data_IF_739528236167
#
_entry.id   IF_739528236167
#
_cell.length_a   1.000
_cell.length_b   1.000
_cell.length_c   1.000
_cell.angle_alpha   90.00
_cell.angle_beta   90.00
_cell.angle_gamma   90.00
#
_symmetry.space_group_name_H-M   'P 1'
#
loop_
_entity.id
_entity.type
_entity.pdbx_description
1 polymer ?
#
# COMPACT_ATOMS: atom_id res chain seq x y z
N UNK A 1 -14.99 6.01 28.57
CA UNK A 1 -15.00 4.68 27.97
C UNK A 1 -14.61 4.86 26.70
N UNK A 2 -14.07 4.93 25.79
CA UNK A 2 -14.09 4.40 24.40
C UNK A 2 -15.04 4.66 23.63
N UNK A 3 -15.94 5.03 22.65
CA UNK A 3 -17.21 4.57 22.35
C UNK A 3 -16.61 4.44 20.41
N UNK A 4 -16.57 3.43 20.24
CA UNK A 4 -16.47 3.83 18.84
C UNK A 4 -17.78 4.10 18.01
N UNK A 5 -17.61 4.75 16.88
CA UNK A 5 -18.74 5.33 15.87
C UNK A 5 -17.84 5.16 14.45
N UNK A 6 -18.85 4.05 14.03
CA UNK A 6 -18.81 3.08 12.87
C UNK A 6 -19.74 4.06 11.61
N UNK A 7 -20.43 4.88 11.80
CA UNK A 7 -21.11 5.60 10.17
C UNK A 7 -19.94 6.48 10.21
N UNK A 8 -19.31 6.95 11.42
CA UNK A 8 -17.74 7.87 10.97
C UNK A 8 -16.63 7.34 10.37
N UNK A 9 -16.39 6.36 10.86
CA UNK A 9 -15.46 5.20 10.31
C UNK A 9 -15.60 4.74 8.74
N UNK A 10 -17.22 4.53 8.74
CA UNK A 10 -17.89 3.84 7.52
C UNK A 10 -17.40 5.17 6.39
N UNK A 11 -18.20 6.49 6.63
CA UNK A 11 -17.61 7.48 6.20
C UNK A 11 -15.89 7.79 5.26
N UNK A 12 -15.14 7.75 6.56
CA UNK A 12 -13.55 7.86 6.29
C UNK A 12 -12.72 7.04 5.37
N UNK A 13 -13.44 5.69 5.74
CA UNK A 13 -12.40 4.52 4.59
C UNK A 13 -13.03 4.33 3.64
N UNK A 14 -14.34 5.18 3.19
CA UNK A 14 -15.04 4.56 1.83
C UNK A 14 -14.50 5.45 0.98
N UNK A 15 -13.44 6.12 0.43
CA UNK A 15 -12.80 6.56 -0.87
C UNK A 15 -11.58 5.79 -0.67
N UNK A 16 -10.86 5.27 0.51
CA UNK A 16 -9.52 4.18 0.60
C UNK A 16 -10.07 2.77 -0.21
N UNK A 17 -11.23 2.35 0.11
CA UNK A 17 -12.10 1.46 -0.41
C UNK A 17 -12.18 1.50 -2.16
N UNK A 18 -12.50 3.03 -2.63
CA UNK A 18 -12.85 3.07 -3.97
C UNK A 18 -11.78 3.05 -4.38
N UNK A 19 -10.54 3.77 -3.89
CA UNK A 19 -9.12 4.01 -4.50
C UNK A 19 -8.65 2.41 -5.38
N UNK A 20 -8.28 1.85 -4.28
CA UNK A 20 -8.03 -0.13 -4.38
C UNK A 20 -6.54 0.33 -5.02
N UNK A 21 -5.78 0.89 -5.27
CA UNK A 21 -4.72 0.97 -6.06
C UNK A 21 -3.57 2.74 -5.34
N UNK A 22 -2.63 2.13 -4.76
CA UNK A 22 -1.66 3.23 -4.41
C UNK A 22 -0.12 2.68 -5.03
N UNK A 23 0.63 4.45 -4.32
CA UNK A 23 2.16 4.12 -4.46
C UNK A 23 2.85 4.02 -3.17
N UNK A 24 3.68 3.18 -2.73
CA UNK A 24 4.42 3.34 -1.58
C UNK A 24 5.95 3.73 -1.82
N UNK A 25 6.74 4.47 -1.36
CA UNK A 25 7.91 4.96 -2.01
C UNK A 25 8.91 4.89 -0.37
N UNK A 26 9.94 3.91 -0.65
CA UNK A 26 10.62 3.59 0.21
C UNK A 26 11.89 4.83 -0.37
N UNK A 27 12.53 5.58 0.50
CA UNK A 27 13.65 6.72 0.03
C UNK A 27 14.09 7.63 1.50
N UNK A 28 15.46 7.40 1.27
CA UNK A 28 16.35 7.57 2.09
C UNK A 28 18.06 7.78 1.74
N UNK A 29 18.76 8.04 3.11
CA UNK A 29 19.92 7.42 3.04
C UNK A 29 20.42 6.38 2.48
N UNK A 30 19.55 5.48 2.84
CA UNK A 30 19.57 4.06 2.49
C UNK A 30 19.86 3.67 0.93
N UNK A 31 19.61 4.63 0.29
CA UNK A 31 19.53 4.98 -0.93
C UNK A 31 20.98 4.79 -1.94
N UNK A 32 21.80 5.38 -0.93
CA UNK A 32 23.42 5.82 -1.32
C UNK A 32 23.97 4.42 -1.12
N UNK A 33 23.92 3.56 -0.19
CA UNK A 33 24.89 2.26 -0.33
C UNK A 33 23.98 1.58 -0.97
N UNK A 34 23.11 1.28 -1.36
CA UNK A 34 22.27 1.03 -2.25
C UNK A 34 22.28 -0.71 -2.12
N UNK A 35 21.74 -1.33 -0.88
CA UNK A 35 21.38 -2.75 -0.34
C UNK A 35 20.43 -2.58 0.58
N UNK A 36 19.32 -2.05 -0.02
CA UNK A 36 18.10 -2.15 0.47
C UNK A 36 18.10 -1.42 2.17
N UNK A 37 16.63 -1.06 2.80
CA UNK A 37 16.63 0.47 3.76
C UNK A 37 17.06 -0.27 5.04
N UNK A 38 17.44 -1.83 5.30
CA UNK A 38 17.63 -2.44 6.79
C UNK A 38 19.51 -2.30 6.80
N UNK A 39 20.17 -1.99 5.78
CA UNK A 39 21.29 -1.65 5.62
C UNK A 39 21.87 -1.56 7.08
N UNK A 40 22.17 -0.80 7.58
CA UNK A 40 22.34 -0.09 9.02
C UNK A 40 22.24 -1.26 9.64
N UNK A 41 21.00 -1.74 10.40
CA UNK A 41 21.03 -2.78 11.19
C UNK A 41 21.47 -4.06 10.19
N UNK A 42 21.11 -4.45 9.31
CA UNK A 42 22.14 -5.51 8.81
C UNK A 42 24.02 -5.89 9.38
N UNK A 43 24.43 -4.73 8.96
CA UNK A 43 25.72 -4.07 8.59
C UNK A 43 26.25 -3.67 9.75
N UNK A 44 25.39 -3.82 11.28
CA UNK A 44 25.49 -3.31 12.29
C UNK A 44 26.24 -2.17 12.48
N UNK A 45 26.02 -1.26 11.86
CA UNK A 45 26.79 -0.25 11.56
C UNK A 45 26.67 1.25 12.28
N UNK A 46 27.95 1.80 12.81
CA UNK A 46 27.42 2.69 13.92
C UNK A 46 27.14 3.68 13.07
N UNK A 47 26.60 4.76 14.14
CA UNK A 47 26.12 6.12 13.86
C UNK A 47 27.35 7.09 13.16
N UNK A 48 28.65 6.75 13.36
CA UNK A 48 29.67 7.27 12.61
C UNK A 48 30.10 6.93 11.31
N UNK A 49 29.57 5.35 10.99
CA UNK A 49 29.62 4.82 9.78
C UNK A 49 28.66 5.15 8.91
N UNK A 50 27.42 5.44 9.51
CA UNK A 50 26.20 5.68 8.41
C UNK A 50 26.43 7.19 8.28
N UNK A 51 26.63 8.25 9.31
CA UNK A 51 27.13 9.40 8.71
C UNK A 51 27.50 9.76 7.60
N UNK A 52 28.22 9.30 7.14
CA UNK A 52 28.86 9.96 5.65
C UNK A 52 27.64 9.81 4.80
N UNK A 53 26.87 9.15 4.75
CA UNK A 53 25.77 9.20 4.15
C UNK A 53 24.86 10.31 3.88
N UNK A 54 24.42 10.50 5.14
CA UNK A 54 23.66 12.31 5.38
C UNK A 54 24.99 13.21 5.25
N UNK A 55 26.28 13.46 4.67
CA UNK A 55 27.16 14.11 4.37
C UNK A 55 27.20 14.50 2.90
N UNK A 56 26.90 12.87 2.52
CA UNK A 56 26.93 12.85 1.13
C UNK A 56 25.72 12.88 0.15
N UNK A 57 24.72 13.26 0.73
CA UNK A 57 23.09 12.96 0.66
C UNK A 57 23.02 14.51 -0.13
N UNK A 58 22.86 14.68 -1.66
CA UNK A 58 22.78 15.29 -2.77
C UNK A 58 21.44 14.59 -3.74
N UNK A 59 20.62 14.64 -3.73
CA UNK A 59 19.59 13.69 -4.72
C UNK A 59 18.92 14.58 -5.91
N UNK A 60 20.33 15.11 -6.92
CA UNK A 60 20.09 16.53 -7.94
C UNK A 60 18.90 15.71 -8.87
N UNK A 61 18.63 14.76 -9.26
CA UNK A 61 17.38 14.04 -10.34
C UNK A 61 16.14 14.47 -9.27
N UNK A 62 16.03 14.09 -8.12
CA UNK A 62 14.86 14.37 -7.02
C UNK A 62 13.84 15.47 -8.25
N UNK A 63 12.89 14.73 -8.91
CA UNK A 63 11.74 15.38 -9.40
C UNK A 63 10.52 14.77 -8.89
N UNK A 64 9.63 14.95 -7.91
CA UNK A 64 8.20 14.60 -7.43
C UNK A 64 7.28 15.09 -8.24
N UNK A 65 7.27 15.80 -9.48
CA UNK A 65 6.38 15.94 -10.13
C UNK A 65 6.39 14.75 -11.07
N UNK A 66 7.20 14.31 -11.85
CA UNK A 66 8.08 13.06 -12.79
C UNK A 66 7.57 11.71 -12.12
N UNK A 67 7.45 11.79 -10.69
CA UNK A 67 7.28 11.02 -9.59
C UNK A 67 5.46 10.56 -9.57
N UNK A 68 4.74 11.80 -9.47
CA UNK A 68 3.43 11.88 -9.39
C UNK A 68 2.75 11.30 -10.61
N UNK A 69 3.11 12.01 -11.95
CA UNK A 69 2.70 11.50 -12.84
C UNK A 69 3.20 10.88 -13.45
N UNK A 70 4.35 9.66 -13.03
CA UNK A 70 4.03 8.29 -13.04
C UNK A 70 3.03 7.29 -12.08
N UNK A 71 2.83 7.57 -11.30
CA UNK A 71 1.89 7.35 -10.40
C UNK A 71 0.47 7.48 -11.04
N UNK A 72 0.42 8.64 -11.51
CA UNK A 72 -1.17 8.93 -11.90
C UNK A 72 -1.51 8.11 -13.23
N UNK A 73 -0.21 8.07 -14.25
CA UNK A 73 -0.29 6.94 -14.91
C UNK A 73 -0.57 5.71 -14.90
N UNK A 74 0.33 4.96 -14.10
CA UNK A 74 -0.34 3.51 -13.53
C UNK A 74 -1.81 3.44 -13.05
N UNK A 75 -2.46 4.21 -12.78
CA UNK A 75 -3.81 4.23 -12.11
C UNK A 75 -3.90 4.32 -10.84
N UNK A 76 -2.81 4.35 -9.93
CA UNK A 76 -3.15 5.00 -8.54
C UNK A 76 -3.46 6.26 -8.35
N UNK A 77 -4.47 6.03 -7.02
CA UNK A 77 -5.25 6.81 -6.57
C UNK A 77 -4.71 8.01 -5.17
N UNK A 78 -3.51 7.02 -4.80
CA UNK A 78 -3.08 7.75 -3.32
C UNK A 78 -1.76 7.09 -3.59
N UNK A 79 -0.62 7.87 -2.43
CA UNK A 79 0.64 7.79 -2.54
C UNK A 79 0.98 8.08 -1.26
N UNK A 80 1.65 6.72 -0.29
CA UNK A 80 2.57 6.84 0.63
C UNK A 80 4.08 6.95 0.85
N UNK A 81 4.35 8.24 1.11
CA UNK A 81 6.48 7.87 1.53
C UNK A 81 6.75 8.15 2.56
N UNK A 82 8.05 7.72 2.44
CA UNK A 82 8.69 7.93 4.11
C UNK A 82 9.26 8.81 4.11
N UNK A 83 8.43 9.79 5.47
CA UNK A 83 8.94 10.70 6.06
C UNK A 83 10.43 10.82 7.20
N UNK A 84 10.45 9.74 7.53
CA UNK A 84 11.67 9.33 8.49
C UNK A 84 10.81 7.66 8.26
N UNK A 85 12.41 6.78 8.07
CA UNK A 85 12.61 5.71 8.26
C UNK A 85 13.02 4.98 9.60
N UNK A 86 13.60 4.03 10.02
CA UNK A 86 14.14 3.38 10.84
C UNK A 86 15.28 3.97 11.42
N UNK A 87 16.25 4.05 10.14
CA UNK A 87 17.54 5.07 10.41
C UNK A 87 17.08 6.78 11.32
N UNK A 88 15.97 7.32 11.36
CA UNK A 88 15.82 8.53 11.93
C UNK A 88 15.80 9.32 11.16
N UNK A 89 16.72 9.37 9.93
CA UNK A 89 16.58 10.32 9.32
C UNK A 89 15.69 10.92 8.49
N UNK A 90 15.24 12.23 8.76
CA UNK A 90 14.02 12.93 8.18
C UNK A 90 13.74 13.30 7.00
N UNK A 91 13.16 13.53 5.95
CA UNK A 91 12.89 13.82 4.44
C UNK A 91 12.08 15.35 4.81
N UNK A 92 11.45 15.74 5.99
CA UNK A 92 10.68 16.71 5.96
C UNK A 92 11.82 17.82 7.24
N UNK A 93 11.28 18.82 6.89
CA UNK A 93 11.97 19.96 7.71
C UNK A 93 11.59 19.94 9.18
N UNK A 94 12.20 19.08 9.89
CA UNK A 94 11.81 19.11 11.52
C UNK A 94 12.69 20.01 12.41
N UNK A 95 11.86 20.69 13.22
CA UNK A 95 12.79 21.66 14.16
C UNK A 95 12.53 20.46 15.57
N UNK A 96 12.81 19.62 15.42
CA UNK A 96 12.92 18.45 16.78
C UNK A 96 14.44 17.84 16.20
N UNK A 97 14.97 17.68 14.99
CA UNK A 97 16.18 17.11 14.99
C UNK A 97 17.00 17.73 13.70
N UNK A 98 18.44 17.73 14.09
CA UNK A 98 18.95 18.34 13.06
C UNK A 98 19.21 17.17 12.03
N UNK A 99 19.32 16.33 11.90
CA UNK A 99 19.07 14.88 11.49
C UNK A 99 18.08 14.92 10.41
N UNK A 100 18.15 15.45 9.38
CA UNK A 100 17.25 16.19 8.22
C UNK A 100 17.33 16.29 6.89
N UNK A 101 16.71 16.05 6.07
CA UNK A 101 17.63 16.73 4.45
C UNK A 101 17.41 18.07 3.96
N UNK A 102 17.03 19.01 4.81
CA UNK A 102 17.38 20.49 4.88
C UNK A 102 18.55 20.89 5.36
N UNK A 103 19.17 20.02 6.19
CA UNK A 103 20.88 20.19 6.71
C UNK A 103 21.37 19.91 5.72
N UNK A 104 21.27 18.66 5.04
CA UNK A 104 22.01 18.08 3.74
C UNK A 104 22.59 18.83 3.14
N UNK A 105 23.19 18.63 2.01
CA UNK A 105 23.66 19.15 0.55
C UNK A 105 22.53 19.52 -0.43
N UNK A 106 21.56 18.92 0.00
CA UNK A 106 20.40 19.11 -1.02
C UNK A 106 19.55 20.41 -0.50
N UNK A 107 19.69 20.53 0.87
CA UNK A 107 19.00 21.75 1.73
C UNK A 107 17.40 21.87 1.47
N UNK A 108 16.94 20.78 1.23
CA UNK A 108 15.38 20.91 0.54
C UNK A 108 14.54 20.43 1.19
N UNK A 109 13.21 20.59 1.66
CA UNK A 109 11.95 19.97 2.54
C UNK A 109 11.48 18.84 1.18
N UNK A 110 11.88 17.76 1.52
CA UNK A 110 11.28 16.48 -0.29
C UNK A 110 9.95 15.91 0.34
N UNK A 111 9.74 16.08 1.43
CA UNK A 111 8.34 15.59 1.85
C UNK A 111 7.29 16.88 1.40
N UNK A 112 7.49 18.39 1.52
CA UNK A 112 7.03 19.44 1.17
C UNK A 112 6.56 19.10 0.06
N UNK A 113 7.73 19.06 -0.96
CA UNK A 113 7.72 18.79 -2.86
C UNK A 113 6.95 17.67 -3.16
N UNK A 114 7.17 16.23 -2.55
CA UNK A 114 6.25 15.73 -2.95
C UNK A 114 4.99 15.73 -2.72
N UNK A 115 4.39 16.22 -1.24
CA UNK A 115 3.35 16.30 -1.17
C UNK A 115 2.21 17.00 -2.22
N UNK A 116 2.61 18.22 -2.45
CA UNK A 116 2.49 19.85 -3.16
C UNK A 116 2.49 18.91 -4.79
N UNK A 117 3.42 18.13 -5.28
CA UNK A 117 3.73 17.61 -6.93
C UNK A 117 2.18 16.31 -6.42
N UNK A 118 2.07 15.47 -5.71
CA UNK A 118 1.21 14.59 -5.82
C UNK A 118 -0.28 14.96 -5.64
N UNK A 119 -0.52 15.98 -4.79
CA UNK A 119 -1.69 17.13 -4.77
C UNK A 119 -2.08 17.38 -6.33
N UNK A 120 -1.23 18.26 -6.99
CA UNK A 120 -1.53 18.58 -7.84
C UNK A 120 -1.69 17.74 -9.09
N UNK A 121 -1.60 16.52 -9.47
CA UNK A 121 -1.68 15.39 -10.09
C UNK A 121 -3.45 14.84 -9.70
N UNK A 122 -3.96 15.34 -8.24
CA UNK A 122 -5.04 14.88 -7.89
C UNK A 122 -4.81 13.28 -7.29
N UNK A 123 -3.44 12.96 -6.98
CA UNK A 123 -3.40 11.74 -6.15
C UNK A 123 -3.35 12.27 -4.55
N UNK A 124 -4.25 11.80 -3.80
CA UNK A 124 -4.44 12.22 -2.69
C UNK A 124 -3.20 11.27 -1.60
N UNK A 125 -2.35 11.90 -0.70
CA UNK A 125 -1.38 11.74 -0.16
C UNK A 125 -1.25 11.54 1.47
N UNK A 126 -0.38 10.73 1.58
CA UNK A 126 -0.09 10.09 3.13
C UNK A 126 1.52 10.24 2.98
N UNK A 127 1.90 9.78 4.60
CA UNK A 127 3.24 9.99 5.10
C UNK A 127 3.52 8.74 5.56
N UNK A 128 4.76 7.98 5.29
CA UNK A 128 5.14 6.40 6.59
C UNK A 128 5.70 7.26 7.51
N UNK A 129 5.47 6.99 9.08
CA UNK A 129 6.45 7.49 10.29
C UNK A 129 7.16 6.34 10.70
N UNK A 130 8.27 5.60 11.11
CA UNK A 130 8.93 4.75 11.71
C UNK A 130 8.54 5.13 12.96
N UNK A 131 8.13 4.12 14.26
CA UNK A 131 8.25 4.14 15.62
C UNK A 131 9.21 4.09 15.61
N UNK A 132 10.29 2.82 15.07
CA UNK A 132 11.85 2.90 15.41
C UNK A 132 12.80 4.23 15.08
N UNK A 133 13.55 4.07 15.97
CA UNK A 133 14.56 5.46 15.57
C UNK A 133 16.12 5.19 16.16
N UNK A 134 16.48 4.32 15.09
CA UNK A 134 18.05 4.09 15.21
C UNK A 134 19.20 5.35 15.82
N UNK A 135 18.79 6.21 15.20
CA UNK A 135 19.65 7.98 15.64
C UNK A 135 19.18 8.00 16.76
N UNK A 136 18.19 8.08 17.56
CA UNK A 136 17.63 8.84 18.79
C UNK A 136 18.38 8.60 20.04
N UNK A 137 19.05 9.09 20.84
CA UNK A 137 19.84 8.72 21.90
C UNK A 137 19.01 8.38 23.11
N UNK A 138 17.45 8.42 22.66
CA UNK A 138 16.80 8.00 24.01
C UNK A 138 16.11 7.06 23.60
N UNK A 139 16.45 6.49 22.33
CA UNK A 139 15.35 5.45 21.70
C UNK A 139 16.68 3.92 22.50
N UNK A 140 16.04 2.76 23.01
CA UNK A 140 16.53 1.46 23.43
C UNK A 140 17.09 0.79 22.58
N UNK A 141 18.33 0.50 22.52
CA UNK A 141 19.14 0.30 21.52
C UNK A 141 20.04 -1.30 21.97
N UNK A 142 20.45 -1.31 23.18
CA UNK A 142 21.08 -2.42 23.47
C UNK A 142 20.41 -3.37 23.80
N UNK A 143 20.52 -4.74 22.90
CA UNK A 143 20.30 -5.89 22.99
C UNK A 143 18.46 -5.96 22.47
N UNK A 144 17.91 -4.38 21.21
CA UNK A 144 16.98 -4.35 21.09
C UNK A 144 17.23 -5.37 19.62
N UNK A 145 16.78 -6.20 18.93
CA UNK A 145 16.74 -7.16 17.86
C UNK A 145 16.83 -6.64 16.39
N UNK A 146 16.25 -5.47 16.44
CA UNK A 146 16.58 -4.35 15.34
C UNK A 146 17.44 -2.97 15.11
N UNK A 147 18.21 -3.10 16.51
CA UNK A 147 19.28 -1.88 16.45
C UNK A 147 20.49 -2.43 15.68
N UNK A 148 20.92 -1.30 14.79
CA UNK A 148 22.30 -1.47 14.83
C UNK A 148 23.06 -1.81 15.40
N UNK A 149 23.33 -1.29 17.09
CA UNK A 149 23.96 -1.54 18.38
C UNK A 149 24.13 -2.17 19.20
N UNK A 150 22.73 -3.39 18.44
CA UNK A 150 22.39 -4.17 19.82
C UNK A 150 23.27 -5.45 20.39
N UNK A 151 24.07 -5.59 19.84
CA UNK A 151 25.43 -6.59 20.11
C UNK A 151 26.88 -5.74 20.64
N UNK A 152 26.62 -4.64 20.79
CA UNK A 152 27.52 -3.37 21.22
C UNK A 152 27.64 -3.83 22.58
N UNK A 153 28.48 -4.03 23.71
CA UNK A 153 28.14 -4.01 24.78
C UNK A 153 28.92 -2.82 25.33
N UNK A 154 29.03 -1.21 24.79
CA UNK A 154 29.74 -0.14 25.11
C UNK A 154 28.27 0.61 25.10
N UNK A 155 27.01 0.41 24.46
CA UNK A 155 26.05 0.48 24.30
C UNK A 155 24.98 0.44 25.71
N UNK A 156 24.73 0.68 26.23
CA UNK A 156 23.81 0.52 27.44
C UNK A 156 22.37 1.31 27.36
N UNK A 157 21.64 0.69 27.33
CA UNK A 157 20.39 1.47 27.73
C UNK A 157 19.96 2.38 29.11
N UNK A 158 21.25 2.17 30.21
CA UNK A 158 21.19 3.02 30.89
C UNK A 158 21.74 4.70 30.45
N UNK A 159 20.74 5.40 31.66
CA UNK A 159 20.65 7.28 31.20
C UNK A 159 19.84 7.23 29.86
N UNK A 160 19.39 6.07 29.14
CA UNK A 160 18.01 6.84 28.14
C UNK A 160 16.77 7.16 28.51
N UNK A 161 15.84 7.76 28.48
CA UNK A 161 14.86 8.66 28.39
C UNK A 161 13.67 8.15 27.54
N UNK A 162 13.28 6.92 27.85
CA UNK A 162 12.22 6.66 26.19
C UNK A 162 10.79 7.38 26.62
N UNK A 163 10.73 8.18 27.56
CA UNK A 163 9.35 9.28 27.68
C UNK A 163 10.17 10.43 26.88
N UNK A 164 10.75 11.03 27.29
CA UNK A 164 12.12 11.75 25.69
C UNK A 164 11.61 11.57 24.64
N UNK A 165 12.15 10.44 24.03
CA UNK A 165 11.73 9.91 23.06
C UNK A 165 10.80 9.96 22.40
N UNK A 166 9.50 9.69 23.46
CA UNK A 166 8.34 9.55 23.17
C UNK A 166 7.73 11.13 22.94
N UNK A 167 7.96 11.69 23.50
CA UNK A 167 7.59 13.19 23.07
C UNK A 167 8.44 13.64 21.84
N UNK A 168 9.40 13.35 21.51
CA UNK A 168 10.25 13.82 20.14
C UNK A 168 9.05 12.93 19.22
N UNK A 169 8.89 12.19 19.01
CA UNK A 169 7.89 10.85 18.01
C UNK A 169 6.81 11.71 18.00
N UNK A 170 6.19 12.18 19.26
CA UNK A 170 4.47 12.74 19.06
C UNK A 170 4.92 14.42 18.45
N UNK A 171 5.56 15.01 18.80
CA UNK A 171 6.12 16.20 18.46
C UNK A 171 6.25 16.53 16.68
N UNK A 172 7.47 15.57 16.23
CA UNK A 172 7.65 15.52 14.54
C UNK A 172 6.63 14.82 14.16
N UNK A 173 5.37 13.45 14.59
CA UNK A 173 3.82 13.68 13.77
C UNK A 173 3.27 14.70 14.03
N UNK A 174 2.83 15.54 15.20
CA UNK A 174 2.29 17.36 15.32
C UNK A 174 2.38 17.98 14.29
N UNK A 175 4.54 17.87 13.49
CA UNK A 175 5.12 18.38 12.40
C UNK A 175 4.11 18.25 11.59
N UNK A 176 4.16 17.09 10.98
CA UNK A 176 3.64 16.66 9.92
C UNK A 176 2.07 17.05 9.76
N UNK A 177 1.19 16.72 10.86
CA UNK A 177 -0.17 16.81 10.47
C UNK A 177 -0.28 18.70 10.59
N UNK A 178 0.34 19.58 10.99
CA UNK A 178 0.22 20.79 11.22
C UNK A 178 0.82 21.55 10.06
N UNK A 179 1.86 21.51 9.65
CA UNK A 179 2.67 22.05 8.88
C UNK A 179 2.81 21.46 7.10
N UNK A 180 1.96 20.63 6.89
CA UNK A 180 1.97 20.07 5.66
C UNK A 180 0.46 19.77 5.16
N UNK A 181 -0.19 20.72 5.48
CA UNK A 181 -1.69 20.63 5.10
C UNK A 181 -2.92 19.51 5.05
N UNK A 182 -2.98 19.27 3.79
CA UNK A 182 -4.15 18.11 4.73
C UNK A 182 -3.19 16.79 3.98
N UNK A 183 -3.33 15.90 5.15
CA UNK A 183 -2.85 14.68 4.50
C UNK A 183 -4.10 13.65 4.86
N UNK A 184 -3.97 12.83 3.59
CA UNK A 184 -5.24 11.77 3.49
C UNK A 184 -4.76 10.10 4.67
N UNK A 185 -3.56 10.19 4.82
CA UNK A 185 -3.04 8.62 5.33
C UNK A 185 -1.88 9.33 5.99
N UNK A 186 -1.99 8.55 7.45
CA UNK A 186 -0.56 8.57 7.90
C UNK A 186 -0.37 6.66 8.28
N UNK A 187 0.62 6.21 8.16
CA UNK A 187 1.17 5.29 8.47
C UNK A 187 2.31 4.77 8.98
N UNK A 188 1.90 4.62 10.07
CA UNK A 188 3.22 4.09 11.16
C UNK A 188 3.59 2.50 11.07
N UNK A 189 4.63 2.44 11.46
CA UNK A 189 5.94 1.43 11.43
C UNK A 189 6.24 0.56 12.65
N UNK A 190 6.23 -0.29 12.79
CA UNK A 190 6.87 -1.76 13.94
C UNK A 190 6.91 -1.11 14.91
N UNK A 191 5.71 -2.19 15.45
CA UNK A 191 5.50 -2.31 16.44
C UNK A 191 5.83 -4.00 17.26
N UNK A 192 6.35 -4.15 17.95
CA UNK A 192 6.99 -5.81 18.48
C UNK A 192 7.04 -6.08 19.69
N UNK A 193 7.68 -7.00 20.21
CA UNK A 193 7.80 -7.30 21.23
C UNK A 193 6.97 -6.87 22.32
N UNK A 194 7.46 -6.16 23.10
CA UNK A 194 6.56 -5.33 24.51
C UNK A 194 6.15 -3.72 23.53
N UNK A 195 6.90 -3.75 22.74
CA UNK A 195 6.54 -2.22 22.01
C UNK A 195 5.13 -2.04 21.14
N UNK A 196 4.02 -1.41 21.68
CA UNK A 196 2.80 -1.40 20.88
C UNK A 196 1.79 -1.40 22.34
N UNK A 197 0.67 -0.71 21.45
CA UNK A 197 -0.51 0.38 21.85
C UNK A 197 0.15 1.44 22.80
N UNK A 198 0.01 0.96 24.16
CA UNK A 198 -0.08 2.43 24.77
C UNK A 198 1.84 2.42 25.53
N UNK A 199 2.38 1.34 25.15
CA UNK A 199 3.99 1.75 25.41
C UNK A 199 4.20 2.86 24.01
N UNK A 200 3.66 2.98 22.91
CA UNK A 200 3.63 4.33 22.14
C UNK A 200 3.25 5.53 23.13
N UNK A 201 2.15 5.61 23.82
CA UNK A 201 1.34 6.41 24.31
C UNK A 201 0.29 6.61 23.15
N UNK A 202 -0.03 5.72 22.75
CA UNK A 202 -0.71 5.92 21.13
C UNK A 202 -1.85 6.44 21.38
N UNK A 203 -3.09 6.26 22.28
CA UNK A 203 -4.02 6.76 22.87
C UNK A 203 -3.95 8.56 22.63
N UNK A 204 -2.74 9.02 23.19
CA UNK A 204 -2.58 10.72 22.97
C UNK A 204 -2.39 10.80 21.45
N UNK A 205 -1.09 9.88 20.76
CA UNK A 205 -0.45 10.22 19.51
C UNK A 205 -2.32 10.05 18.61
N UNK A 206 -2.68 9.16 18.91
CA UNK A 206 -3.69 8.79 17.70
C UNK A 206 -4.93 10.20 18.13
N UNK A 207 -5.33 10.26 19.08
CA UNK A 207 -6.09 11.46 19.38
C UNK A 207 -5.74 12.72 18.49
N UNK A 208 -4.39 12.99 19.07
CA UNK A 208 -3.79 14.26 18.46
C UNK A 208 -3.69 14.13 17.21
N UNK A 209 -3.81 12.84 16.72
CA UNK A 209 -3.34 12.94 14.83
C UNK A 209 -5.18 13.17 14.65
N UNK A 210 -6.03 12.57 14.95
CA UNK A 210 -7.64 13.01 14.74
C UNK A 210 -8.19 14.22 14.70
N UNK A 211 -7.67 15.05 15.99
CA UNK A 211 -7.77 16.32 15.85
C UNK A 211 -7.35 17.25 15.21
N UNK A 212 -6.23 17.01 14.60
CA UNK A 212 -5.53 17.57 13.63
C UNK A 212 -5.84 17.86 12.15
N UNK A 213 -6.26 16.37 12.06
CA UNK A 213 -6.65 15.52 10.49
C UNK A 213 -7.76 14.93 10.59
N UNK A 214 -9.05 15.51 11.02
CA UNK A 214 -10.26 14.18 11.57
C UNK A 214 -10.73 13.25 10.00
N UNK A 215 -10.17 13.76 9.40
CA UNK A 215 -10.68 12.73 8.07
C UNK A 215 -9.28 12.03 7.33
N UNK A 216 -8.39 12.02 8.34
CA UNK A 216 -7.23 10.99 8.17
C UNK A 216 -7.16 9.25 8.19
N UNK A 217 -6.67 8.78 7.62
CA UNK A 217 -6.61 7.32 7.79
C UNK A 217 -5.13 6.92 8.34
N UNK A 218 -4.88 6.09 9.39
CA UNK A 218 -4.02 5.41 10.06
C UNK A 218 -4.50 3.70 10.05
N UNK A 219 -2.98 3.09 9.80
CA UNK A 219 -2.83 1.79 9.53
C UNK A 219 -3.02 1.23 11.20
N UNK A 220 -2.85 -0.04 11.08
CA UNK A 220 -3.22 -0.96 12.44
C UNK A 220 -1.36 -1.18 12.93
N UNK A 221 -0.49 -0.30 12.35
CA UNK A 221 0.52 -0.77 13.12
C UNK A 221 0.86 -0.26 14.52
N UNK A 222 0.23 0.66 14.96
CA UNK A 222 0.33 0.91 16.25
C UNK A 222 -0.21 0.15 17.31
N UNK A 223 -0.76 -0.97 16.79
CA UNK A 223 -1.38 -2.12 17.72
C UNK A 223 -0.69 -3.44 17.50
N UNK A 224 0.33 -3.44 16.57
CA UNK A 224 1.52 -4.69 16.12
C UNK A 224 1.78 -4.53 14.46
N UNK A 225 2.71 -5.54 14.27
CA UNK A 225 3.08 -5.15 13.21
C UNK A 225 2.50 -6.97 12.44
N UNK A 226 1.68 -6.99 12.16
CA UNK A 226 0.71 -7.50 11.25
C UNK A 226 -0.31 -7.49 11.00
N UNK A 227 -1.25 -8.49 9.75
CA UNK A 227 -2.53 -8.44 9.69
C UNK A 227 -3.24 -8.69 10.28
N UNK A 228 -2.90 -9.54 11.38
CA UNK A 228 -4.04 -10.25 11.67
C UNK A 228 -3.83 -9.89 13.72
N UNK A 229 -3.47 -8.25 13.61
CA UNK A 229 -3.20 -7.62 15.09
C UNK A 229 -4.27 -6.88 14.91
N UNK A 230 -4.58 -6.80 16.72
CA UNK A 230 -5.40 -5.24 16.74
C UNK A 230 -6.73 -5.17 16.91
N UNK A 231 -7.47 -4.16 17.47
CA UNK A 231 -9.04 -4.31 17.43
C UNK A 231 -9.94 -3.61 15.95
N UNK A 232 -9.27 -4.18 14.99
CA UNK A 232 -9.87 -3.97 13.43
C UNK A 232 -10.42 -5.66 13.12
N UNK A 233 -9.41 -6.63 14.16
CA UNK A 233 -9.62 -7.93 14.02
C UNK A 233 -10.35 -8.58 14.70
N UNK A 234 -10.18 -8.50 16.04
CA UNK A 234 -10.80 -8.49 17.45
C UNK A 234 -12.56 -7.92 17.19
N UNK A 235 -12.88 -6.54 16.65
CA UNK A 235 -13.92 -6.17 17.07
C UNK A 235 -13.85 -4.92 17.89
N UNK A 236 -12.95 -5.27 18.97
CA UNK A 236 -12.56 -4.01 19.94
C UNK A 236 -12.02 -3.23 20.01
N UNK A 237 -12.52 -2.50 19.58
CA UNK A 237 -11.86 -0.81 19.13
C UNK A 237 -11.47 -0.47 20.47
N UNK A 238 -10.08 0.03 20.26
CA UNK A 238 -9.45 0.45 21.19
C UNK A 238 -9.27 1.90 20.92
N UNK A 239 -9.00 3.05 21.47
CA UNK A 239 -8.87 4.65 21.37
C UNK A 239 -7.79 4.71 20.07
N UNK A 240 -7.14 3.87 20.20
CA UNK A 240 -5.95 4.10 19.19
C UNK A 240 -5.64 3.40 17.85
N UNK A 241 -6.82 2.36 17.54
CA UNK A 241 -7.24 1.66 16.84
C UNK A 241 -6.94 2.25 15.12
N UNK A 242 -6.48 1.25 13.94
CA UNK A 242 -6.19 2.05 13.10
C UNK A 242 -7.42 1.39 12.43
N UNK A 243 -7.55 2.44 10.97
CA UNK A 243 -8.37 2.24 9.78
C UNK A 243 -8.90 1.07 9.11
N UNK A 244 -7.41 0.42 9.00
CA UNK A 244 -7.03 -0.62 7.77
C UNK A 244 -6.26 -1.41 8.13
N UNK A 245 -6.11 -2.97 8.32
CA UNK A 245 -5.09 -3.53 8.18
C UNK A 245 -3.82 -3.46 7.02
N UNK A 246 -3.00 -3.94 7.39
CA UNK A 246 -1.60 -3.79 6.61
C UNK A 246 -1.23 -5.33 6.90
N UNK A 247 -1.44 -6.32 5.91
CA UNK A 247 -0.18 -7.59 5.76
C UNK A 247 0.30 -6.89 4.47
N UNK A 248 1.90 -7.52 5.00
CA UNK A 248 2.82 -6.59 4.54
C UNK A 248 3.33 -8.33 3.06
N UNK A 249 3.83 -7.98 2.09
CA UNK A 249 4.08 -9.04 1.14
C UNK A 249 3.21 -10.08 0.66
N UNK A 250 2.52 -10.32 1.19
CA UNK A 250 1.27 -11.44 0.93
C UNK A 250 0.11 -10.91 0.43
N UNK A 251 -0.82 -11.26 -0.27
CA UNK A 251 -2.29 -11.11 -0.40
C UNK A 251 -3.17 -12.35 0.25
N UNK A 252 -4.16 -11.83 2.06
CA UNK A 252 -5.05 -12.79 2.46
C UNK A 252 -5.57 -13.82 1.63
N UNK A 253 -5.52 -15.34 1.60
CA UNK A 253 -6.52 -16.03 1.09
C UNK A 253 -7.57 -15.59 0.99
N UNK A 254 -8.78 -15.53 1.92
CA UNK A 254 -9.99 -14.81 1.71
C UNK A 254 -10.27 -13.52 1.68
N UNK A 255 -9.46 -12.86 1.80
CA UNK A 255 -9.82 -11.37 2.88
C UNK A 255 -9.47 -11.32 4.00
N UNK A 256 -9.87 -10.25 4.59
CA UNK A 256 -9.59 -10.23 5.74
C UNK A 256 -11.12 -10.17 6.66
N UNK A 257 -11.65 -10.80 7.68
CA UNK A 257 -12.89 -10.49 8.42
C UNK A 257 -12.92 -10.32 9.96
N UNK A 258 -13.33 -10.00 10.70
CA UNK A 258 -12.74 -9.91 11.75
C UNK A 258 -13.42 -11.25 13.05
N UNK A 259 -13.69 -10.90 13.95
CA UNK A 259 -14.32 -11.91 15.07
C UNK A 259 -15.82 -12.67 14.84
N UNK A 260 -16.25 -11.53 14.16
CA UNK A 260 -17.94 -11.49 14.10
C UNK A 260 -17.78 -12.08 11.99
N UNK A 261 -17.20 -11.98 11.77
CA UNK A 261 -17.30 -12.47 10.33
C UNK A 261 -17.72 -11.11 9.25
N UNK A 262 -17.30 -10.20 10.05
CA UNK A 262 -17.78 -8.64 9.44
C UNK A 262 -16.28 -8.45 8.23
N UNK A 263 -16.54 -8.25 7.24
CA UNK A 263 -14.99 -7.56 6.44
C UNK A 263 -14.45 -6.30 7.12
N UNK A 264 -12.68 -7.00 7.03
CA UNK A 264 -12.13 -5.62 7.28
C UNK A 264 -11.30 -5.12 6.19
N UNK A 265 -11.62 -3.23 6.57
CA UNK A 265 -10.66 -2.67 5.59
C UNK A 265 -9.63 -3.05 5.71
N UNK A 266 -8.17 -3.38 4.40
CA UNK A 266 -7.17 -4.04 4.23
C UNK A 266 -6.54 -3.45 3.29
N UNK A 267 -4.69 -3.40 3.26
CA UNK A 267 -4.45 -3.00 2.22
C UNK A 267 -2.88 -3.34 2.08
N UNK A 268 -2.72 -4.67 1.28
CA UNK A 268 -1.57 -5.31 1.06
C UNK A 268 -0.45 -4.37 0.53
N UNK A 269 0.69 -4.40 1.55
CA UNK A 269 1.90 -3.58 0.54
C UNK A 269 2.83 -4.47 0.08
N UNK A 270 2.80 -4.22 -1.02
CA UNK A 270 4.19 -4.88 -1.85
C UNK A 270 4.93 -4.17 -2.34
N UNK A 271 6.48 -5.50 -1.90
CA UNK A 271 7.48 -4.73 -3.46
C UNK A 271 7.74 -5.09 -4.70
N UNK A 272 8.14 -4.11 -5.16
CA UNK A 272 8.03 -4.51 -7.04
C UNK A 272 9.38 -5.70 -7.34
N UNK A 273 10.30 -5.71 -6.16
CA UNK A 273 11.34 -6.99 -6.35
C UNK A 273 11.30 -6.97 -4.76
N UNK A 274 12.27 -7.41 -4.45
CA UNK A 274 12.61 -8.01 -2.67
C UNK A 274 12.55 -6.96 -1.60
N UNK A 275 13.17 -5.86 -2.04
CA UNK A 275 13.70 -4.65 -1.22
C UNK A 275 12.31 -3.85 -1.47
N UNK A 276 12.54 -3.06 0.12
CA UNK A 276 11.73 -1.88 0.46
C UNK A 276 12.39 -0.52 -0.69
N UNK A 277 13.57 -0.27 0.26
CA UNK A 277 14.73 0.61 -0.79
C UNK A 277 15.35 0.17 -1.85
N UNK A 278 15.95 1.30 -2.40
CA UNK A 278 16.74 0.80 -3.76
C UNK A 278 17.98 -0.22 -3.46
N UNK A 279 18.17 -1.20 -4.19
CA UNK A 279 19.32 -2.36 -4.36
C UNK A 279 19.46 -2.57 -5.36
N UNK A 280 20.88 -2.07 -5.43
CA UNK A 280 21.17 -1.95 -7.10
C UNK A 280 21.40 -3.66 -7.09
N UNK A 281 21.61 -4.51 -6.57
CA UNK A 281 22.03 -6.09 -6.85
C UNK A 281 20.72 -6.72 -7.12
N UNK A 282 19.61 -6.39 -6.50
CA UNK A 282 18.19 -6.69 -6.72
C UNK A 282 17.94 -6.72 -8.05
N UNK A 283 17.93 -7.65 -9.12
CA UNK A 283 17.61 -7.26 -10.70
C UNK A 283 16.19 -8.28 -10.54
N UNK A 284 15.04 -8.97 -9.37
CA UNK A 284 14.42 -9.79 -9.41
C UNK A 284 12.75 -9.42 -9.39
N UNK A 285 12.82 -8.35 -10.95
CA UNK A 285 11.28 -7.78 -10.67
C UNK A 285 9.91 -8.47 -11.26
N UNK A 286 9.03 -8.43 -10.14
CA UNK A 286 7.98 -9.12 -10.36
C UNK A 286 7.22 -8.44 -12.03
N UNK A 287 7.18 -9.08 -13.11
CA UNK A 287 6.47 -8.80 -14.21
C UNK A 287 5.33 -8.28 -14.23
N UNK A 288 4.81 -7.14 -14.55
CA UNK A 288 3.80 -6.27 -14.70
C UNK A 288 2.29 -6.97 -14.59
N UNK A 289 2.14 -8.42 -15.21
CA UNK A 289 1.17 -9.31 -15.65
C UNK A 289 0.51 -9.76 -14.32
N UNK A 290 2.04 -10.27 -13.78
CA UNK A 290 2.02 -10.64 -11.95
C UNK A 290 1.36 -9.49 -11.31
N UNK A 291 1.97 -7.98 -11.13
CA UNK A 291 1.22 -6.79 -10.64
C UNK A 291 -0.65 -6.99 -11.04
N UNK A 292 -0.84 -6.94 -12.43
CA UNK A 292 -2.04 -6.54 -12.61
C UNK A 292 -2.53 -7.95 -11.75
N UNK A 293 -2.67 -9.04 -12.02
CA UNK A 293 -3.23 -10.01 -11.93
C UNK A 293 -3.17 -9.84 -9.75
N UNK A 294 -2.70 -9.53 -8.68
CA UNK A 294 -2.19 -9.15 -7.69
C UNK A 294 -3.23 -7.72 -7.28
N UNK A 295 -3.55 -7.33 -7.97
CA UNK A 295 -4.13 -6.08 -7.64
C UNK A 295 -5.82 -6.45 -7.97
N UNK A 296 -5.95 -7.29 -9.23
CA UNK A 296 -7.13 -7.98 -8.96
C UNK A 296 -7.33 -8.94 -8.20
N UNK A 297 -6.46 -9.53 -7.37
CA UNK A 297 -6.88 -10.24 -6.53
C UNK A 297 -7.20 -9.93 -5.11
N UNK A 298 -6.29 -8.29 -4.50
CA UNK A 298 -6.76 -8.04 -3.54
C UNK A 298 -8.29 -7.38 -3.67
N UNK A 299 -8.97 -6.61 -5.26
CA UNK A 299 -9.74 -5.94 -5.08
C UNK A 299 -11.31 -7.14 -5.19
N UNK A 300 -10.84 -8.36 -5.61
CA UNK A 300 -11.69 -8.92 -5.72
C UNK A 300 -11.97 -10.13 -3.95
N UNK A 301 -11.05 -10.07 -3.56
CA UNK A 301 -11.05 -10.08 -1.72
C UNK A 301 -11.27 -8.97 -0.95
N UNK A 302 -11.63 -7.82 -1.34
CA UNK A 302 -12.21 -6.16 -0.84
C UNK A 302 -11.16 -5.45 -0.05
N UNK A 303 -10.07 -5.99 -0.44
CA UNK A 303 -8.52 -5.21 0.06
C UNK A 303 -8.35 -4.37 -1.27
N UNK A 304 -7.20 -3.14 -1.26
CA UNK A 304 -6.13 -2.07 -1.86
C UNK A 304 -4.78 -3.03 -1.67
N UNK A 305 -4.10 -2.48 -2.34
CA UNK A 305 -2.36 -2.44 -3.46
C UNK A 305 -2.00 -1.58 -3.03
N UNK A 306 -0.83 -1.67 -2.48
CA UNK A 306 0.29 -0.40 -2.26
C UNK A 306 1.69 -0.72 -2.60
N UNK A 307 1.67 -0.96 -3.88
CA UNK A 307 2.83 -1.10 -4.56
C UNK A 307 3.85 -0.12 -3.92
N UNK A 308 5.03 -0.82 -3.84
CA UNK A 308 6.48 -0.03 -3.53
C UNK A 308 7.70 0.41 -5.00
N UNK A 309 7.87 1.68 -4.56
CA UNK A 309 9.20 1.77 -5.52
C UNK A 309 10.14 2.15 -4.39
N UNK A 310 11.35 2.09 -4.55
CA UNK A 310 12.69 2.31 -3.98
C UNK A 310 13.46 3.50 -4.86
N UNK A 311 13.28 4.63 -4.97
CA UNK A 311 13.87 5.82 -5.49
C UNK A 311 15.35 5.96 -5.06
N UNK A 312 16.71 5.68 -6.11
CA UNK A 312 18.25 5.66 -5.91
C UNK A 312 18.49 7.07 -5.13
N UNK A 313 19.97 6.73 -5.18
CA UNK A 313 20.18 8.09 -4.27
C UNK A 313 20.42 9.20 -4.96
N UNK A 314 20.29 9.28 -6.08
CA UNK A 314 19.69 10.44 -6.86
C UNK A 314 18.51 11.01 -7.14
N UNK A 315 17.41 10.35 -6.25
CA UNK A 315 16.24 10.29 -6.68
C UNK A 315 15.65 10.19 -7.66
N UNK A 316 15.95 9.07 -8.71
CA UNK A 316 15.14 8.68 -9.91
C UNK A 316 14.59 7.56 -9.27
N UNK A 317 13.40 7.18 -9.88
CA UNK A 317 12.81 5.66 -10.00
C UNK A 317 13.70 4.89 -11.05
N UNK A 318 13.97 3.73 -10.45
CA UNK A 318 14.70 2.76 -11.49
C UNK A 318 13.76 2.53 -12.55
N UNK A 319 14.49 2.44 -13.84
CA UNK A 319 14.23 2.18 -15.02
C UNK A 319 13.01 1.68 -15.41
N UNK A 320 13.31 0.37 -14.83
CA UNK A 320 12.55 -1.04 -14.65
C UNK A 320 11.30 -1.17 -14.20
N UNK A 321 11.15 -0.16 -12.93
CA UNK A 321 9.98 -0.09 -12.18
C UNK A 321 9.27 1.16 -12.94
N UNK A 322 9.72 1.41 -14.04
CA UNK A 322 8.97 2.84 -14.70
C UNK A 322 8.31 2.17 -15.58
N UNK A 323 8.99 1.29 -16.34
CA UNK A 323 8.67 0.15 -17.26
C UNK A 323 7.28 -0.66 -17.32
N UNK A 324 7.86 -0.84 -15.90
CA UNK A 324 6.29 -2.05 -15.44
C UNK A 324 5.26 -1.12 -14.80
N UNK A 325 5.09 -0.22 -14.31
CA UNK A 325 4.63 0.81 -13.97
C UNK A 325 3.44 1.42 -15.03
N UNK A 326 4.53 1.69 -15.84
CA UNK A 326 3.72 1.91 -17.76
C UNK A 326 3.03 0.42 -18.46
N UNK A 327 3.35 -1.17 -18.38
CA UNK A 327 2.58 -1.52 -18.41
C UNK A 327 1.50 -1.65 -17.62
N UNK A 328 1.55 -1.69 -16.52
CA UNK A 328 0.26 -1.41 -15.95
C UNK A 328 -0.74 -0.66 -15.93
N UNK A 329 0.01 0.77 -16.15
CA UNK A 329 -0.72 1.79 -16.50
C UNK A 329 -1.88 1.75 -18.15
N UNK A 330 -1.19 0.59 -18.46
CA UNK A 330 -1.89 0.48 -20.39
C UNK A 330 -3.39 -0.64 -20.05
N UNK A 331 -2.59 -1.45 -19.22
CA UNK A 331 -3.89 -2.32 -18.53
C UNK A 331 -4.74 -1.77 -17.98
N UNK A 332 -4.85 -0.79 -16.70
CA UNK A 332 -5.60 0.18 -16.42
C UNK A 332 -6.37 0.94 -16.97
N UNK A 333 -5.49 1.71 -18.03
CA UNK A 333 -6.48 1.97 -18.55
C UNK A 333 -7.68 1.41 -19.60
N UNK A 334 -7.56 0.78 -19.86
CA UNK A 334 -8.96 -0.23 -20.60
C UNK A 334 -9.90 -1.02 -19.28
N UNK A 335 -9.13 -0.96 -18.34
CA UNK A 335 -10.26 -1.65 -17.30
C UNK A 335 -10.13 -1.26 -15.87
N UNK A 336 -9.79 -0.59 -15.49
CA UNK A 336 -10.09 0.50 -14.46
C UNK A 336 -11.18 0.50 -14.06
N UNK A 337 -12.49 0.38 -14.71
CA UNK A 337 -13.59 0.54 -14.43
C UNK A 337 -14.15 -1.07 -13.16
N UNK A 338 -13.47 -1.68 -13.51
CA UNK A 338 -13.28 -2.94 -12.58
C UNK A 338 -12.58 -3.13 -11.81
N UNK A 339 -12.11 -2.18 -11.51
CA UNK A 339 -10.60 -2.14 -9.97
C UNK A 339 -11.73 -0.71 -9.14
N UNK A 340 -11.73 0.42 -9.61
CA UNK A 340 -12.29 1.02 -8.95
C UNK A 340 -13.60 1.10 -8.29
N UNK A 341 -14.45 1.08 -7.06
CA UNK A 341 -15.14 1.16 -6.41
C UNK A 341 -15.82 -0.45 -6.28
N UNK A 342 -14.94 -1.01 -6.86
CA UNK A 342 -15.07 -2.86 -6.77
C UNK A 342 -14.67 -3.50 -5.78
N UNK A 343 -15.43 -4.61 -5.57
CA UNK A 343 -14.91 -5.52 -4.41
C UNK A 343 -15.26 -6.76 -4.57
N UNK A 344 -15.30 -7.63 -3.57
CA UNK A 344 -15.81 -9.41 -2.96
C UNK A 344 -17.22 -9.19 -4.02
N UNK A 345 -17.10 -10.19 -5.14
CA UNK A 345 -18.02 -10.56 -5.89
C UNK A 345 -18.95 -11.51 -4.69
N UNK A 346 -18.60 -11.86 -4.02
CA UNK A 346 -19.78 -13.17 -3.03
C UNK A 346 -20.12 -14.24 -3.74
N UNK A 347 -18.94 -14.92 -4.85
CA UNK A 347 -19.44 -15.74 -5.95
C UNK A 347 -18.00 -17.12 -5.71
N UNK A 348 -18.23 -17.47 -5.83
CA UNK A 348 -17.05 -18.69 -5.55
C UNK A 348 -16.04 -18.57 -6.91
N UNK A 349 -15.01 -18.29 -6.68
CA UNK A 349 -13.39 -18.26 -7.53
C UNK A 349 -13.65 -19.28 -8.91
N UNK A 350 -13.86 -18.31 -10.15
CA UNK A 350 -13.65 -19.29 -11.20
C UNK A 350 -12.06 -20.02 -11.61
N UNK A 351 -11.95 -20.96 -11.74
CA UNK A 351 -10.75 -21.46 -12.26
C UNK A 351 -10.03 -20.86 -13.12
N UNK A 352 -10.67 -20.25 -13.88
CA UNK A 352 -9.95 -19.16 -15.21
C UNK A 352 -9.35 -18.18 -14.47
N UNK A 353 -9.71 -17.56 -13.26
CA UNK A 353 -9.59 -16.12 -13.20
C UNK A 353 -9.46 -15.86 -11.62
N UNK A 354 -10.73 -14.53 -11.71
CA UNK A 354 -11.28 -13.57 -10.58
C UNK A 354 -12.30 -13.39 -10.94
N UNK A 355 -13.54 -12.78 -10.08
CA UNK A 355 -14.42 -11.71 -10.41
C UNK A 355 -14.25 -10.62 -9.61
N UNK A 356 -14.71 -9.49 -9.47
CA UNK A 356 -15.14 -8.32 -8.81
C UNK A 356 -16.78 -7.98 -8.71
N UNK A 357 -16.85 -7.00 -8.26
CA UNK A 357 -17.95 -6.76 -8.12
C UNK A 357 -18.20 -4.98 -8.19
N UNK A 358 -19.10 -4.09 -8.40
CA UNK A 358 -18.83 -3.15 -8.72
C UNK A 358 -20.31 -2.64 -7.71
N UNK A 359 -21.36 -3.34 -7.78
CA UNK A 359 -22.74 -3.51 -7.68
C UNK A 359 -23.73 -4.44 -7.32
N UNK A 360 -25.09 -4.60 -7.13
CA UNK A 360 -25.89 -5.43 -6.66
C UNK A 360 -25.85 -5.97 -8.21
N UNK A 361 -26.05 -5.37 -9.71
CA UNK A 361 -25.74 -5.64 -10.89
C UNK A 361 -25.04 -5.92 -11.82
N UNK A 362 -23.89 -5.50 -11.35
CA UNK A 362 -22.46 -5.33 -12.26
C UNK A 362 -21.09 -5.94 -11.72
N UNK A 363 -21.01 -7.16 -12.59
CA UNK A 363 -19.92 -7.87 -12.21
C UNK A 363 -18.99 -7.88 -13.66
N UNK A 364 -17.53 -7.85 -12.77
CA UNK A 364 -16.47 -7.92 -14.08
C UNK A 364 -15.64 -9.71 -13.69
N UNK A 365 -15.67 -10.44 -15.13
CA UNK A 365 -15.20 -11.26 -14.81
C UNK A 365 -13.55 -11.35 -15.56
N UNK A 366 -12.93 -11.58 -14.56
CA UNK A 366 -11.26 -11.23 -15.02
C UNK A 366 -10.99 -12.87 -15.55
N UNK A 367 -10.35 -13.00 -16.48
CA UNK A 367 -10.12 -14.42 -17.25
C UNK A 367 -8.69 -14.21 -17.63
N UNK A 368 -7.52 -14.67 -16.72
CA UNK A 368 -5.63 -14.83 -16.66
C UNK A 368 -5.94 -16.30 -17.51
N UNK A 369 -6.33 -16.65 -17.71
CA UNK A 369 -5.83 -18.28 -18.54
C UNK A 369 -7.02 -18.35 -19.57
N UNK A 370 -6.65 -18.83 -20.99
CA UNK A 370 -7.30 -19.23 -22.21
C UNK A 370 -8.38 -20.03 -21.62
N UNK A 371 -9.84 -20.14 -21.87
CA UNK A 371 -10.09 -21.21 -21.92
C UNK A 371 -10.75 -22.17 -23.28
N UNK A 372 -11.09 -23.14 -23.16
CA UNK A 372 -11.35 -24.42 -24.24
C UNK A 372 -12.51 -23.96 -24.36
N UNK A 373 -12.73 -23.08 -25.67
CA UNK A 373 -14.39 -22.77 -25.90
C UNK A 373 -14.50 -21.20 -25.20
N UNK A 374 -16.09 -21.34 -25.19
CA UNK A 374 -16.85 -20.47 -24.04
C UNK A 374 -16.18 -20.15 -23.11
N UNK A 375 -16.75 -19.09 -22.32
CA UNK A 375 -16.19 -19.00 -20.52
C UNK A 375 -17.60 -19.03 -20.34
N UNK A 376 -17.38 -20.15 -19.13
CA UNK A 376 -18.47 -20.71 -18.39
C UNK A 376 -18.91 -19.53 -17.38
N UNK A 377 -20.36 -19.18 -16.61
CA UNK A 377 -20.87 -18.40 -16.55
C UNK A 377 -21.16 -18.98 -15.25
N UNK A 378 -20.62 -19.75 -14.12
CA UNK A 378 -21.57 -21.09 -12.98
C UNK A 378 -22.92 -20.14 -12.36
N UNK A 379 -22.23 -19.00 -12.05
CA UNK A 379 -23.42 -18.97 -10.98
C UNK A 379 -24.61 -17.96 -11.32
N UNK A 380 -24.63 -17.76 -12.67
CA UNK A 380 -26.08 -17.39 -12.96
C UNK A 380 -26.70 -17.93 -14.42
N UNK A 381 -27.44 -17.90 -14.18
CA UNK A 381 -28.68 -18.92 -15.37
C UNK A 381 -28.48 -17.40 -16.67
N UNK A 382 -28.87 -17.94 -17.62
CA UNK A 382 -29.53 -16.84 -18.82
C UNK A 382 -30.22 -15.76 -18.47
N UNK A 383 -31.53 -16.85 -17.77
CA UNK A 383 -32.36 -15.30 -17.81
C UNK A 383 -32.15 -14.09 -16.66
N UNK A 384 -30.98 -14.69 -15.72
CA UNK A 384 -30.88 -13.60 -14.82
C UNK A 384 -29.76 -12.21 -15.19
N UNK A 385 -28.98 -13.04 -16.64
CA UNK A 385 -28.40 -11.82 -17.23
C UNK A 385 -28.90 -10.95 -18.12
N UNK A 386 -28.44 -9.80 -18.05
CA UNK A 386 -28.85 -8.82 -19.09
C UNK A 386 -28.42 -8.52 -20.38
N UNK A 387 -26.95 -8.67 -20.08
CA UNK A 387 -25.92 -8.16 -21.18
C UNK A 387 -24.40 -8.45 -20.59
N UNK A 388 -23.86 -9.47 -21.68
CA UNK A 388 -22.81 -9.07 -21.58
C UNK A 388 -21.54 -8.44 -22.66
N UNK A 389 -20.86 -7.61 -21.76
CA UNK A 389 -19.82 -6.81 -23.12
C UNK A 389 -18.25 -7.00 -22.36
N UNK A 390 -17.13 -6.69 -23.74
CA UNK A 390 -15.68 -6.92 -23.22
C UNK A 390 -15.79 -5.70 -22.81
N UNK A 391 -15.13 -5.29 -21.54
CA UNK A 391 -14.85 -4.79 -20.60
C UNK A 391 -14.06 -3.22 -21.63
N UNK A 392 -12.94 -3.56 -22.81
CA UNK A 392 -12.05 -2.63 -22.89
C UNK A 392 -12.73 -1.75 -24.33
N UNK A 393 -13.64 -2.59 -25.19
CA UNK A 393 -13.97 -1.74 -26.40
C UNK A 393 -15.65 -1.58 -26.22
N UNK A 394 -16.51 -2.10 -24.80
CA UNK A 394 -17.67 -1.89 -24.75
C UNK A 394 -18.43 -3.11 -25.71
N UNK A 395 -17.61 -3.61 -26.49
CA UNK A 395 -18.35 -4.61 -27.52
C UNK A 395 -19.44 -5.64 -27.15
N UNK A 396 -20.22 -6.45 -27.18
CA UNK A 396 -21.55 -6.90 -26.97
C UNK A 396 -20.94 -8.41 -26.86
N UNK A 397 -21.08 -9.82 -26.23
CA UNK A 397 -20.66 -10.71 -25.91
C UNK A 397 -21.97 -11.46 -26.00
N UNK A 398 -22.16 -12.48 -27.27
CA UNK A 398 -23.12 -13.01 -26.89
C UNK A 398 -23.11 -14.31 -26.12
N UNK A 399 -24.24 -14.48 -25.59
CA UNK A 399 -24.35 -15.52 -24.58
C UNK A 399 -25.09 -16.78 -24.90
N UNK A 400 -24.15 -18.01 -25.30
CA UNK A 400 -24.56 -19.12 -25.65
C UNK A 400 -23.00 -20.51 -25.83
N UNK A 401 -23.39 -21.09 -26.82
CA UNK A 401 -22.28 -21.82 -26.39
C UNK A 401 -21.99 -22.53 -27.96
N UNK A 402 -21.55 -23.67 -28.11
CA UNK A 402 -21.15 -24.80 -29.47
C UNK A 402 -22.31 -26.16 -28.92
N UNK A 403 -23.21 -26.88 -29.65
CA UNK A 403 -23.42 -27.62 -29.08
C UNK A 403 -22.93 -28.76 -28.10
N UNK A 404 -21.44 -28.72 -28.01
CA UNK A 404 -21.47 -29.04 -26.52
C UNK A 404 -21.64 -28.25 -25.09
N UNK A 405 -21.81 -26.93 -25.36
CA UNK A 405 -22.66 -26.03 -23.84
C UNK A 405 -23.41 -26.71 -23.89
N UNK A 406 -24.80 -27.05 -25.15
CA UNK A 406 -25.77 -27.26 -24.89
C UNK A 406 -26.22 -28.62 -24.06
N UNK A 407 -25.04 -29.39 -23.95
CA UNK A 407 -25.14 -30.56 -22.80
C UNK A 407 -25.06 -29.89 -21.26
N UNK A 408 -24.69 -28.76 -21.22
CA UNK A 408 -24.91 -28.18 -20.08
C UNK A 408 -25.80 -26.86 -19.44
N UNK A 409 -26.93 -26.79 -19.26
CA UNK A 409 -28.55 -26.50 -19.32
C UNK A 409 -28.25 -25.76 -18.32
N UNK A 410 -27.81 -25.94 -17.06
CA UNK A 410 -27.59 -25.09 -16.09
C UNK A 410 -26.31 -23.90 -16.09
N UNK A 411 -25.49 -24.11 -16.53
CA UNK A 411 -24.16 -23.00 -17.01
C UNK A 411 -24.46 -22.37 -18.29
N UNK A 412 -24.71 -20.89 -17.64
CA UNK A 412 -24.31 -19.85 -18.83
C UNK A 412 -22.79 -19.64 -19.91
N UNK A 413 -22.70 -19.48 -20.66
CA UNK A 413 -21.90 -19.23 -21.31
C UNK A 413 -21.23 -18.08 -22.27
N UNK A 414 -20.34 -17.47 -22.11
CA UNK A 414 -20.01 -16.24 -22.46
C UNK A 414 -18.90 -16.80 -24.23
N UNK A 415 -19.54 -16.23 -25.20
CA UNK A 415 -18.33 -16.49 -26.58
C UNK A 415 -17.78 -15.61 -26.86
N UNK A 416 -16.59 -15.38 -26.53
CA UNK A 416 -15.51 -14.25 -26.66
C UNK A 416 -14.98 -14.50 -28.23
N UNK A 417 -15.33 -15.50 -29.24
CA UNK A 417 -15.46 -15.59 -30.92
C UNK A 417 -15.32 -17.26 -30.45
N UNK A 418 -14.64 -17.61 -32.09
CA UNK A 418 -14.35 -18.93 -32.12
C UNK A 418 -13.12 -19.44 -32.16
N UNK A 419 -12.06 -18.32 -32.11
CA UNK A 419 -10.98 -18.54 -31.52
C UNK A 419 -10.74 -18.40 -29.72
N UNK A 420 -10.58 -19.06 -29.21
CA UNK A 420 -10.16 -18.58 -27.67
C UNK A 420 -9.40 -18.09 -27.20
N UNK A 421 -8.65 -17.57 -28.56
CA UNK A 421 -7.37 -16.38 -27.86
C UNK A 421 -7.94 -15.13 -27.23
N UNK A 422 -6.96 -14.97 -25.84
CA UNK A 422 -7.34 -13.60 -25.18
C UNK A 422 -6.94 -12.85 -25.88
N UNK A 423 -7.81 -11.39 -26.04
CA UNK A 423 -7.78 -10.61 -26.67
C UNK A 423 -6.34 -9.57 -25.55
N UNK A 424 -6.68 -9.96 -24.52
CA UNK A 424 -5.40 -9.25 -23.45
C UNK A 424 -4.90 -10.51 -22.51
N UNK A 425 -3.56 -10.78 -23.13
CA UNK A 425 -2.91 -12.04 -22.32
C UNK A 425 -2.40 -11.87 -20.44
N UNK A 426 -2.69 -10.37 -20.36
CA UNK A 426 -2.51 -10.15 -18.73
C UNK A 426 -3.71 -10.64 -18.22
N UNK A 427 -4.54 -10.32 -18.70
CA UNK A 427 -6.06 -10.48 -17.96
C UNK A 427 -6.97 -9.99 -19.11
N UNK A 428 -7.91 -10.32 -19.51
CA UNK A 428 -9.07 -9.79 -20.01
C UNK A 428 -10.59 -9.85 -19.97
N UNK A 429 -11.17 -8.75 -19.35
CA UNK A 429 -11.90 -8.28 -18.27
C UNK A 429 -13.65 -8.47 -19.00
N UNK A 430 -14.06 -8.94 -18.79
CA UNK A 430 -16.05 -9.18 -19.68
C UNK A 430 -16.82 -8.60 -18.54
N UNK A 431 -17.52 -7.38 -18.94
CA UNK A 431 -18.53 -7.16 -17.80
C UNK A 431 -20.02 -7.77 -18.04
N UNK A 432 -20.01 -8.46 -16.67
CA UNK A 432 -21.82 -9.22 -16.65
C UNK A 432 -22.77 -8.24 -16.19
N UNK A 433 -23.67 -7.86 -17.30
CA UNK A 433 -24.97 -7.37 -15.86
C UNK A 433 -25.94 -7.96 -15.84
N UNK A 434 -26.17 -7.79 -14.34
CA UNK A 434 -27.74 -8.85 -14.32
C UNK A 434 -28.66 -8.14 -14.18
N UNK A 435 -30.22 -8.46 -14.25
CA UNK A 435 -31.78 -7.81 -14.89
C UNK A 435 -31.73 -6.95 -13.10
#
# INVERSE_FOLDING_TARGET
MYTFDREEYEKRVAWFQDARFGMFIHWGLYAIPARGEWIRSQEQMSLEAYNRYFEEFDPKAYDPKQWARLAKKAGMKYAVMTAKHHDGFCLFDSQYTDYKSTNTRCGRDLIREYLDAFRAEGIRVGVYYSLLDWHHPDYPHYQDRTHPMRNDPAFSNENRDFDRYLQYMHAQVRELCTNYGKLDIIWFDFSYDNLFGEAWKATELVTMVRELQPGILIDNRLEGSGSEQGSLMTGNMKPYHGDFACPEQIVPSEGLVDQAGRDVVWEACLTMNNHWGYCNTDQFFKPADMLVKKLVECVSKGGNMLLNVGPDANGRIPERCVEILEEVGRWMEKYSESIYGCGKAGLARPDFGRITRKDEKTLYYHIFDNPVGPVPLTAFKKEQIREIRDAATGAEIPIGGDWVSACYPDITFAVLGENPVLPDRTDTVIKVVLN
#
